data_IF_353755967740
#
_entry.id   IF_353755967740
#
_cell.length_a   1.000
_cell.length_b   1.000
_cell.length_c   1.000
_cell.angle_alpha   90.00
_cell.angle_beta   90.00
_cell.angle_gamma   90.00
#
_symmetry.space_group_name_H-M   'P 1'
#
loop_
_entity.id
_entity.type
_entity.pdbx_description
1 polymer ?
#
# COMPACT_ATOMS: atom_id res chain seq x y z
N UNK A 1 -24.78 28.72 -8.56
CA UNK A 1 -24.50 27.66 -8.91
C UNK A 1 -23.42 27.04 -9.58
N UNK A 2 -22.57 27.81 -10.52
CA UNK A 2 -21.75 27.32 -11.28
C UNK A 2 -20.06 27.69 -10.82
N UNK A 3 -20.14 28.26 -9.57
CA UNK A 3 -18.66 28.91 -9.53
C UNK A 3 -17.99 27.36 -8.15
N UNK A 4 -18.83 26.99 -7.44
CA UNK A 4 -18.16 25.97 -6.07
C UNK A 4 -17.45 24.63 -6.87
N UNK A 5 -18.33 24.17 -8.24
CA UNK A 5 -17.82 23.45 -8.96
C UNK A 5 -16.12 23.92 -9.55
N UNK A 6 -15.98 24.29 -10.03
CA UNK A 6 -14.82 24.41 -10.64
C UNK A 6 -13.83 24.97 -9.63
N UNK A 7 -14.05 25.35 -8.06
CA UNK A 7 -13.05 25.31 -6.99
C UNK A 7 -12.99 24.44 -6.54
N UNK A 8 -14.30 23.45 -6.71
CA UNK A 8 -13.85 21.98 -6.21
C UNK A 8 -12.68 21.22 -7.02
N UNK A 9 -13.02 21.76 -8.21
CA UNK A 9 -11.93 20.56 -9.39
C UNK A 9 -10.55 21.14 -9.34
N UNK A 10 -10.49 22.48 -8.99
CA UNK A 10 -8.78 23.24 -8.78
C UNK A 10 -8.55 22.22 -7.38
N UNK A 11 -9.37 22.75 -6.45
CA UNK A 11 -8.49 22.11 -5.07
C UNK A 11 -8.30 20.66 -5.23
N UNK A 12 -8.76 19.87 -6.04
CA UNK A 12 -8.97 18.52 -5.94
C UNK A 12 -7.47 18.72 -7.19
N UNK A 13 -6.95 18.92 -8.12
CA UNK A 13 -6.22 18.90 -8.82
C UNK A 13 -4.94 19.31 -8.19
N UNK A 14 -5.23 20.42 -7.04
CA UNK A 14 -3.84 20.76 -6.33
C UNK A 14 -3.56 20.07 -5.46
N UNK A 15 -4.41 19.05 -4.61
CA UNK A 15 -4.17 18.40 -3.81
C UNK A 15 -4.01 16.79 -3.90
N UNK A 16 -4.14 16.32 -5.23
CA UNK A 16 -3.40 15.17 -5.84
C UNK A 16 -2.36 15.22 -5.64
N UNK A 17 -0.64 15.61 -6.03
CA UNK A 17 0.28 15.51 -6.35
C UNK A 17 0.91 15.05 -5.11
N UNK A 18 0.49 15.82 -3.68
CA UNK A 18 1.16 15.16 -2.41
C UNK A 18 0.71 14.08 -2.16
N UNK A 19 -0.26 13.43 -2.60
CA UNK A 19 -0.94 11.46 -2.52
C UNK A 19 0.55 10.66 -3.04
N UNK A 20 1.36 11.28 -4.11
CA UNK A 20 1.38 10.19 -4.91
C UNK A 20 3.41 9.77 -4.83
N UNK A 21 3.85 11.47 -4.70
CA UNK A 21 5.01 11.56 -4.79
C UNK A 21 6.04 11.14 -3.24
N UNK A 22 5.86 9.50 -3.39
CA UNK A 22 7.16 8.76 -2.08
C UNK A 22 8.61 9.12 -2.59
N UNK A 23 9.05 9.71 -1.31
CA UNK A 23 10.70 9.58 -1.78
C UNK A 23 11.35 8.53 -2.00
N UNK A 24 12.08 8.33 -2.80
CA UNK A 24 13.02 7.06 -2.22
C UNK A 24 13.90 6.38 -1.34
N UNK A 25 14.30 7.34 -0.13
CA UNK A 25 14.51 7.12 1.21
C UNK A 25 13.23 6.39 1.96
N UNK A 26 12.30 7.15 2.10
CA UNK A 26 10.70 6.68 2.16
C UNK A 26 10.49 5.37 2.07
N UNK A 27 10.71 5.20 0.80
CA UNK A 27 10.26 3.76 0.39
C UNK A 27 11.23 2.70 0.30
N UNK A 28 12.03 2.90 0.50
CA UNK A 28 13.51 2.19 0.96
C UNK A 28 13.35 1.70 2.43
N UNK A 29 13.06 2.61 3.22
CA UNK A 29 12.52 2.75 4.54
C UNK A 29 11.41 1.06 5.00
N UNK A 30 10.67 1.56 3.97
CA UNK A 30 9.15 0.99 4.54
C UNK A 30 9.53 -0.31 4.02
N UNK A 31 9.88 -0.60 2.10
CA UNK A 31 10.30 -2.03 2.02
C UNK A 31 10.87 -2.78 2.91
N UNK A 32 12.12 -2.63 3.34
CA UNK A 32 13.19 -3.00 3.77
C UNK A 32 12.73 -3.39 5.09
N UNK A 33 11.87 -3.18 5.71
CA UNK A 33 11.15 -3.26 7.20
C UNK A 33 9.86 -4.17 6.90
N UNK A 34 9.34 -4.41 5.67
CA UNK A 34 8.46 -5.27 4.83
C UNK A 34 8.88 -6.95 4.41
N UNK A 35 10.33 -7.07 4.01
CA UNK A 35 11.14 -8.36 3.84
C UNK A 35 11.61 -8.52 4.72
N UNK A 36 11.00 -9.88 5.10
CA UNK A 36 12.11 -10.77 6.02
C UNK A 36 13.84 -11.10 5.26
N UNK A 37 14.68 -11.46 6.35
CA UNK A 37 15.72 -12.06 5.85
C UNK A 37 15.65 -13.10 5.80
N UNK A 38 15.56 -14.33 4.49
CA UNK A 38 15.69 -15.90 4.09
C UNK A 38 16.34 -16.73 4.74
N UNK A 39 17.94 -16.20 5.22
CA UNK A 39 18.77 -16.78 6.37
C UNK A 39 18.60 -16.31 7.85
N UNK A 40 17.84 -15.40 8.46
CA UNK A 40 18.17 -14.47 9.12
C UNK A 40 17.16 -15.40 10.27
N UNK A 41 16.92 -15.04 12.03
CA UNK A 41 16.32 -15.65 12.81
C UNK A 41 14.46 -15.01 12.68
N UNK A 42 14.54 -14.73 11.41
CA UNK A 42 12.94 -14.18 11.37
C UNK A 42 12.78 -12.39 11.45
N UNK A 43 13.84 -11.89 11.71
CA UNK A 43 14.40 -10.67 11.28
C UNK A 43 14.00 -9.68 9.96
N UNK A 44 13.70 -8.16 10.17
CA UNK A 44 13.53 -7.98 8.60
C UNK A 44 14.90 -7.31 8.04
N UNK A 45 14.88 -7.29 6.49
CA UNK A 45 16.11 -6.33 6.02
C UNK A 45 16.72 -5.37 6.76
N UNK A 46 15.74 -4.45 6.84
CA UNK A 46 15.70 -3.26 7.64
C UNK A 46 16.69 -3.36 9.39
N UNK A 47 16.20 -4.88 9.95
CA UNK A 47 16.09 -5.06 11.34
C UNK A 47 17.72 -5.78 11.70
N UNK A 48 17.88 -6.59 10.54
CA UNK A 48 18.61 -7.38 10.85
C UNK A 48 20.07 -6.90 10.80
N UNK A 49 21.41 -7.23 11.32
CA UNK A 49 22.54 -6.88 11.75
C UNK A 49 23.45 -8.02 10.60
N UNK A 50 23.21 -8.80 9.69
CA UNK A 50 24.07 -9.78 9.35
C UNK A 50 24.67 -9.53 7.90
N UNK A 51 25.60 -9.56 7.74
CA UNK A 51 26.30 -8.71 6.45
C UNK A 51 25.25 -9.66 5.27
N UNK A 52 24.77 -10.58 5.37
CA UNK A 52 23.90 -10.79 4.04
C UNK A 52 22.56 -10.41 4.23
N UNK A 53 22.24 -9.46 5.28
CA UNK A 53 21.01 -8.55 4.99
C UNK A 53 21.74 -7.39 4.38
N UNK A 54 22.74 -6.75 4.90
CA UNK A 54 23.53 -5.51 4.26
C UNK A 54 23.89 -5.68 2.78
N UNK A 55 24.23 -7.40 1.93
CA UNK A 55 24.12 -7.32 0.78
C UNK A 55 23.03 -7.08 0.07
N UNK A 56 21.71 -7.70 0.98
CA UNK A 56 20.36 -7.53 0.33
C UNK A 56 19.62 -6.22 0.61
N UNK A 57 20.16 -5.39 1.38
CA UNK A 57 19.92 -3.75 1.08
C UNK A 57 20.39 -3.46 0.08
N UNK A 58 21.36 -3.68 -0.44
CA UNK A 58 22.42 -3.38 -1.27
C UNK A 58 21.71 -3.57 -2.87
N UNK A 59 20.49 -4.52 -2.97
CA UNK A 59 19.77 -5.44 -4.13
C UNK A 59 18.45 -4.31 -4.02
N UNK A 60 18.24 -4.45 -2.77
CA UNK A 60 16.66 -3.17 -2.64
C UNK A 60 16.78 -1.83 -2.93
N UNK A 61 17.85 -1.23 -2.87
CA UNK A 61 18.50 0.08 -3.07
C UNK A 61 18.56 0.47 -4.34
N UNK A 62 18.98 -0.44 -5.02
CA UNK A 62 19.38 -0.63 -7.15
C UNK A 62 18.19 -0.67 -7.75
N UNK A 63 17.39 -1.71 -6.85
CA UNK A 63 16.00 -1.89 -7.46
C UNK A 63 15.50 -0.48 -7.65
N UNK A 64 15.34 0.18 -6.36
CA UNK A 64 14.48 1.42 -6.09
C UNK A 64 14.92 2.48 -7.08
N UNK A 65 16.32 2.41 -7.34
CA UNK A 65 16.95 3.49 -8.42
C UNK A 65 17.13 3.21 -9.42
N UNK A 66 16.65 1.87 -9.64
CA UNK A 66 15.79 1.58 -11.65
C UNK A 66 14.16 1.81 -11.62
N UNK A 67 13.87 2.85 -10.50
CA UNK A 67 12.43 2.84 -10.85
C UNK A 67 11.53 1.99 -10.83
N UNK A 68 11.71 1.17 -10.51
CA UNK A 68 11.08 -0.23 -10.25
C UNK A 68 9.78 0.27 -8.96
N UNK A 69 8.72 -0.33 -9.37
CA UNK A 69 7.33 -0.24 -8.40
C UNK A 69 7.33 -0.99 -7.48
N UNK A 70 6.91 -0.94 -6.72
CA UNK A 70 7.05 -1.40 -5.55
C UNK A 70 6.33 -2.92 -5.50
N UNK A 71 5.22 -3.48 -6.01
CA UNK A 71 4.58 -4.68 -6.75
C UNK A 71 5.80 -5.80 -7.45
N UNK A 72 6.68 -5.04 -8.39
CA UNK A 72 7.79 -5.52 -9.41
C UNK A 72 8.54 -6.17 -8.15
N UNK A 73 8.97 -4.86 -7.54
CA UNK A 73 10.05 -5.49 -6.44
C UNK A 73 9.39 -6.47 -5.38
N UNK A 74 8.44 -6.35 -4.87
CA UNK A 74 7.55 -7.32 -4.39
C UNK A 74 7.45 -9.47 -4.85
N UNK A 75 7.37 -8.60 -6.47
CA UNK A 75 6.83 -10.16 -6.64
C UNK A 75 8.13 -10.81 -7.02
N UNK A 76 9.62 -9.55 -7.27
CA UNK A 76 10.83 -10.50 -7.77
C UNK A 76 11.24 -11.10 -6.35
N UNK A 77 10.58 -10.52 -5.11
CA UNK A 77 11.39 -11.15 -3.62
C UNK A 77 10.47 -12.46 -3.20
N UNK A 78 9.67 -12.30 -3.87
CA UNK A 78 8.42 -13.22 -3.72
C UNK A 78 8.49 -14.94 -4.36
N UNK A 79 9.33 -14.60 -5.68
CA UNK A 79 9.31 -15.54 -6.40
C UNK A 79 10.40 -16.10 -6.32
N UNK A 80 11.51 -15.77 -5.88
CA UNK A 80 12.64 -15.77 -5.41
C UNK A 80 12.94 -17.15 -4.19
N UNK A 81 12.19 -16.04 -3.39
CA UNK A 81 12.13 -16.30 -2.09
C UNK A 81 11.13 -16.87 -1.24
N UNK A 82 9.85 -17.07 -1.82
CA UNK A 82 8.65 -17.78 -1.85
C UNK A 82 7.87 -16.44 -0.81
N UNK A 83 6.78 -16.45 -0.54
CA UNK A 83 5.43 -15.82 0.05
C UNK A 83 5.76 -15.14 1.38
N UNK A 84 6.60 -16.15 2.47
CA UNK A 84 6.79 -16.02 3.40
C UNK A 84 7.76 -14.60 3.53
N UNK A 85 8.45 -14.43 2.29
CA UNK A 85 9.22 -13.26 2.54
C UNK A 85 8.74 -11.76 2.97
N UNK A 86 7.45 -11.60 2.66
CA UNK A 86 6.38 -10.01 2.76
C UNK A 86 5.78 -10.73 4.36
N UNK A 87 6.10 -9.53 5.11
CA UNK A 87 5.50 -9.69 6.25
C UNK A 87 4.27 -9.14 6.18
N UNK A 88 3.66 -8.15 5.33
CA UNK A 88 2.27 -7.86 4.94
C UNK A 88 1.86 -8.31 3.20
N UNK A 89 1.77 -9.47 3.07
CA UNK A 89 1.17 -9.82 1.68
C UNK A 89 -0.11 -9.07 1.70
N UNK A 90 -0.04 -8.19 0.62
CA UNK A 90 -1.27 -7.69 0.24
C UNK A 90 -2.66 -8.55 -0.51
N UNK A 91 -3.38 -9.09 0.29
CA UNK A 91 -4.10 -10.16 -0.02
C UNK A 91 -5.22 -8.84 -0.43
N UNK A 92 -5.34 -8.20 -1.61
CA UNK A 92 -6.12 -7.15 -2.27
C UNK A 92 -7.44 -8.12 -2.24
N UNK A 93 -8.23 -8.65 -1.62
CA UNK A 93 -9.29 -9.38 -1.98
C UNK A 93 -10.63 -8.07 -2.20
N UNK A 94 -11.09 -7.75 -3.41
CA UNK A 94 -12.05 -6.60 -3.80
C UNK A 94 -13.07 -6.84 -3.33
N UNK A 95 -13.53 -8.43 -2.76
CA UNK A 95 -15.10 -8.67 -1.94
C UNK A 95 -14.81 -8.43 -0.66
N UNK A 96 -13.91 -7.70 -0.11
CA UNK A 96 -13.86 -7.43 1.25
C UNK A 96 -14.22 -5.96 1.61
N UNK A 97 -14.29 -4.79 0.29
CA UNK A 97 -14.91 -3.52 -0.21
C UNK A 97 -16.44 -4.12 0.05
N UNK A 98 -17.30 -4.87 -0.85
CA UNK A 98 -18.34 -4.78 -0.49
C UNK A 98 -19.17 -5.23 0.73
N UNK A 99 -18.44 -5.71 1.37
CA UNK A 99 -19.43 -6.07 2.91
C UNK A 99 -19.69 -4.83 3.60
N UNK A 100 -18.85 -3.63 3.74
CA UNK A 100 -19.23 -2.26 3.99
C UNK A 100 -19.85 -1.14 3.15
N UNK A 101 -19.93 -1.30 1.97
CA UNK A 101 -21.00 -1.04 0.83
C UNK A 101 -22.03 -1.57 1.07
N UNK A 102 -22.63 -2.80 1.04
CA UNK A 102 -23.88 -3.72 1.47
C UNK A 102 -24.75 -3.19 2.54
N UNK A 103 -23.87 -3.01 3.61
CA UNK A 103 -24.23 -2.84 4.87
C UNK A 103 -24.51 -1.32 4.55
N UNK A 104 -24.21 -0.57 4.70
CA UNK A 104 -24.24 1.07 4.38
C UNK A 104 -26.11 1.71 3.88
N UNK A 105 -25.51 0.12 2.50
CA UNK A 105 -26.76 0.59 1.57
C UNK A 105 -28.22 0.16 2.25
N UNK A 106 -27.89 -1.04 2.68
CA UNK A 106 -29.34 -1.55 3.49
C UNK A 106 -29.30 -0.97 4.66
N UNK A 107 -28.81 0.01 5.15
CA UNK A 107 -28.87 0.51 6.53
C UNK A 107 -29.31 1.99 6.23
N UNK A 108 -29.12 2.72 5.08
CA UNK A 108 -29.42 3.73 4.51
C UNK A 108 -30.96 3.68 4.10
N UNK A 109 -31.18 2.18 3.46
CA UNK A 109 -32.72 1.60 2.71
C UNK A 109 -34.03 1.78 3.88
N UNK A 110 -33.22 1.03 4.88
CA UNK A 110 -34.12 0.84 6.13
C UNK A 110 -34.45 2.04 6.99
N UNK A 111 -33.50 3.32 6.78
CA UNK A 111 -33.54 4.51 7.29
C UNK A 111 -34.36 5.44 6.42
N UNK A 112 -34.57 5.97 5.04
CA UNK A 112 -35.08 6.49 4.38
C UNK A 112 -36.72 5.38 4.13
N UNK A 113 -37.02 4.02 4.18
CA UNK A 113 -38.17 3.91 4.41
C UNK A 113 -38.97 4.07 5.67
N UNK A 114 -37.73 4.36 6.84
CA UNK A 114 -38.58 4.66 8.22
C UNK A 114 -38.92 6.10 8.05
N UNK A 115 -38.10 6.85 7.80
CA UNK A 115 -38.29 8.39 7.75
C UNK A 115 -39.26 8.58 6.66
N UNK A 116 -39.80 8.26 5.55
CA UNK A 116 -40.97 8.91 5.15
C UNK A 116 -42.29 7.91 5.00
N UNK A 117 -42.34 7.33 6.44
CA UNK A 117 -43.52 6.37 6.58
C UNK A 117 -43.73 6.91 8.41
N UNK A 118 -43.25 7.56 9.11
CA UNK A 118 -43.57 8.79 9.88
C UNK A 118 -43.81 9.96 9.27
#
# INVERSE_FOLDING_TARGET
MKNYASLFLLLLLIALPSIVYEDNDSRYEKLSKSLLCPVCQGETLFDSPSEYADDMRGVLKEQIANGLSDEEIMNYWTLRFGERINTNPQDTNPFLLLIPIFFGALFAYIFFKKVRND
#
